data_IF_864115506165
#
_entry.id   IF_864115506165
#
_cell.length_a   1.000
_cell.length_b   1.000
_cell.length_c   1.000
_cell.angle_alpha   90.00
_cell.angle_beta   90.00
_cell.angle_gamma   90.00
#
_symmetry.space_group_name_H-M   'P 1'
#
loop_
_entity.id
_entity.type
_entity.pdbx_description
1 polymer ?
#
# COMPACT_ATOMS: atom_id res chain seq x y z
N UNK A 1 -23.64 -21.27 3.74
CA UNK A 1 -22.04 -21.11 3.14
C UNK A 1 -21.36 -22.69 4.20
N UNK A 2 -20.75 -23.58 3.02
CA UNK A 2 -20.44 -24.53 3.47
C UNK A 2 -19.16 -24.47 4.64
N UNK A 3 -18.96 -25.37 5.10
CA UNK A 3 -17.80 -25.98 6.24
C UNK A 3 -16.68 -25.07 5.53
N UNK A 4 -16.14 -25.62 4.45
CA UNK A 4 -15.18 -25.16 3.60
C UNK A 4 -14.90 -23.45 3.71
N UNK A 5 -15.87 -22.79 3.21
CA UNK A 5 -16.05 -21.11 2.75
C UNK A 5 -15.52 -20.51 4.45
N UNK A 6 -15.67 -21.51 5.05
CA UNK A 6 -15.64 -21.11 6.73
C UNK A 6 -14.34 -20.73 7.10
N UNK A 7 -13.58 -22.07 6.64
CA UNK A 7 -12.47 -22.45 6.93
C UNK A 7 -11.23 -21.22 6.14
N UNK A 8 -11.84 -21.08 5.06
CA UNK A 8 -11.18 -20.09 4.08
C UNK A 8 -11.04 -19.12 4.70
N UNK A 9 -12.51 -18.27 5.19
CA UNK A 9 -12.38 -16.93 6.10
C UNK A 9 -11.68 -16.96 7.04
N UNK A 10 -11.71 -17.70 7.68
CA UNK A 10 -10.49 -17.96 9.19
C UNK A 10 -9.13 -17.65 8.83
N UNK A 11 -8.90 -18.56 7.88
CA UNK A 11 -7.36 -18.86 7.18
C UNK A 11 -6.90 -17.59 6.89
N UNK A 12 -7.29 -16.64 6.09
CA UNK A 12 -7.37 -15.50 5.13
C UNK A 12 -7.37 -14.53 6.70
N UNK A 13 -8.12 -14.19 7.74
CA UNK A 13 -8.21 -13.48 8.51
C UNK A 13 -7.04 -13.77 9.52
N UNK A 14 -6.68 -14.72 9.94
CA UNK A 14 -5.10 -15.31 10.35
C UNK A 14 -3.85 -14.39 9.59
N UNK A 15 -4.00 -15.38 8.45
CA UNK A 15 -2.81 -14.53 7.58
C UNK A 15 -3.33 -13.25 7.78
N UNK A 16 -3.52 -12.60 7.55
CA UNK A 16 -4.20 -10.95 7.45
C UNK A 16 -3.55 -10.40 9.03
N UNK A 17 -3.69 -11.12 10.07
CA UNK A 17 -3.11 -10.56 11.17
C UNK A 17 -1.81 -11.16 11.70
N UNK A 18 -1.61 -12.23 10.81
CA UNK A 18 0.11 -12.62 11.37
C UNK A 18 0.89 -11.74 10.25
N UNK A 19 0.80 -11.36 9.17
CA UNK A 19 1.06 -10.49 7.83
C UNK A 19 1.83 -9.27 8.66
N UNK A 20 -0.02 -8.59 9.54
CA UNK A 20 0.07 -7.11 10.03
C UNK A 20 1.19 -7.17 11.06
N UNK A 21 1.17 -8.23 11.87
CA UNK A 21 2.24 -8.82 12.99
C UNK A 21 3.84 -8.68 12.41
N UNK A 22 4.40 -9.05 11.20
CA UNK A 22 5.13 -9.22 10.15
C UNK A 22 5.22 -7.60 9.73
N UNK A 23 4.62 -6.80 9.55
CA UNK A 23 4.33 -5.99 9.14
C UNK A 23 5.06 -4.57 9.79
N UNK A 24 4.51 -4.56 11.01
CA UNK A 24 5.06 -4.10 12.07
C UNK A 24 6.24 -3.75 12.94
N UNK A 25 6.28 -5.64 12.83
CA UNK A 25 7.79 -5.64 13.65
C UNK A 25 9.30 -5.73 12.91
N UNK A 26 8.74 -6.23 11.31
CA UNK A 26 9.93 -6.53 10.75
C UNK A 26 10.09 -5.29 9.34
N UNK A 27 9.04 -5.16 8.52
CA UNK A 27 9.30 -4.24 7.29
C UNK A 27 9.10 -3.01 7.57
N UNK A 28 8.36 -2.49 8.58
CA UNK A 28 8.71 -1.03 9.37
C UNK A 28 9.80 -0.85 10.06
N UNK A 29 10.47 -1.30 10.02
CA UNK A 29 12.04 -1.35 10.89
C UNK A 29 13.32 -0.84 9.53
N UNK A 30 13.97 0.36 10.17
CA UNK A 30 15.00 0.48 8.74
C UNK A 30 15.80 -1.05 8.81
N UNK A 31 15.79 -0.64 7.50
CA UNK A 31 16.92 -1.76 7.10
C UNK A 31 18.19 -1.32 6.20
N UNK A 32 18.86 -2.12 5.61
CA UNK A 32 20.38 -2.11 5.20
C UNK A 32 19.95 -1.25 3.13
N UNK A 33 20.35 -0.70 2.57
CA UNK A 33 20.20 0.30 1.66
C UNK A 33 20.00 -0.55 0.42
N UNK A 34 20.47 -2.07 0.58
CA UNK A 34 20.25 -2.77 -0.60
C UNK A 34 18.75 -3.29 -0.40
N UNK A 35 18.04 -3.21 0.55
CA UNK A 35 17.17 -3.56 1.07
C UNK A 35 15.79 -2.85 0.42
N UNK A 36 15.91 -1.64 0.27
CA UNK A 36 15.30 -0.71 -0.11
C UNK A 36 15.09 -0.46 -1.68
N UNK A 37 16.35 -0.50 -2.34
CA UNK A 37 16.64 -0.92 -3.56
C UNK A 37 16.06 -2.16 -4.20
N UNK A 38 16.03 -3.09 -3.49
CA UNK A 38 15.02 -4.34 -4.30
C UNK A 38 13.84 -3.71 -4.12
N UNK A 39 13.41 -4.32 -5.91
CA UNK A 39 11.75 -4.32 -6.03
C UNK A 39 10.79 -4.67 -4.87
N UNK A 40 11.17 -5.69 -3.85
CA UNK A 40 10.52 -6.24 -3.04
C UNK A 40 9.97 -4.96 -2.00
N UNK A 41 11.06 -4.45 -1.68
CA UNK A 41 10.70 -3.35 -0.91
C UNK A 41 9.19 -2.64 -0.71
N UNK A 42 9.04 -2.01 -2.11
CA UNK A 42 7.43 -1.52 -2.73
C UNK A 42 6.62 -2.60 -2.28
N UNK A 43 6.70 -3.57 -2.75
CA UNK A 43 5.80 -4.61 -2.62
C UNK A 43 5.55 -4.37 -0.77
N UNK A 44 6.21 -4.71 -0.06
CA UNK A 44 6.38 -4.62 0.92
C UNK A 44 5.64 -3.63 1.84
N UNK A 45 5.94 -2.46 1.33
CA UNK A 45 5.40 -1.54 1.61
C UNK A 45 3.74 -0.95 1.38
N UNK A 46 3.94 -1.02 0.12
CA UNK A 46 2.76 -0.51 -0.67
C UNK A 46 1.62 -1.01 -0.86
N UNK A 47 2.05 -2.71 -1.19
CA UNK A 47 0.73 -4.05 -1.67
C UNK A 47 0.55 -4.86 -0.55
N UNK A 48 1.77 -5.60 0.24
CA UNK A 48 1.26 -6.59 0.90
C UNK A 48 0.63 -6.32 2.19
N UNK A 49 0.77 -4.89 2.94
CA UNK A 49 0.04 -4.33 3.95
C UNK A 49 -1.33 -3.96 4.16
N UNK A 50 -1.63 -3.45 3.14
CA UNK A 50 -3.09 -2.99 2.26
C UNK A 50 -3.88 -3.67 2.03
N UNK A 51 -3.29 -5.04 1.34
CA UNK A 51 -4.09 -6.72 1.00
C UNK A 51 -4.40 -7.51 2.07
N UNK A 52 -3.57 -7.33 3.01
CA UNK A 52 -4.03 -8.06 4.32
C UNK A 52 -4.91 -7.18 4.78
N UNK A 53 -4.84 -6.16 5.32
CA UNK A 53 -5.95 -5.24 5.69
C UNK A 53 -7.26 -5.44 4.97
N UNK A 54 -7.34 -5.25 3.76
CA UNK A 54 -8.37 -5.73 2.68
C UNK A 54 -8.71 -7.09 2.77
N UNK A 55 -8.18 -7.41 3.08
CA UNK A 55 -8.88 -9.10 3.11
C UNK A 55 -9.05 -9.69 4.49
N UNK A 56 -8.37 -9.09 5.49
CA UNK A 56 -8.70 -9.52 7.00
C UNK A 56 -9.78 -8.53 7.03
N UNK A 57 -10.30 -7.46 6.46
CA UNK A 57 -11.61 -6.83 6.71
C UNK A 57 -12.81 -7.89 6.26
N UNK A 58 -12.36 -7.81 5.28
CA UNK A 58 -13.66 -8.92 4.58
C UNK A 58 -13.74 -9.97 5.34
N UNK A 59 -12.97 -10.77 5.77
CA UNK A 59 -13.06 -12.06 6.04
C UNK A 59 -13.47 -11.76 7.51
N UNK A 60 -12.86 -10.76 8.14
CA UNK A 60 -14.09 -10.28 9.39
C UNK A 60 -15.59 -10.00 9.33
N UNK A 61 -15.87 -9.14 8.54
CA UNK A 61 -17.06 -8.91 7.78
C UNK A 61 -18.03 -10.30 7.59
N UNK A 62 -17.41 -11.03 6.96
CA UNK A 62 -18.04 -12.57 6.28
C UNK A 62 -18.41 -13.36 7.83
N UNK A 63 -17.60 -13.47 8.38
CA UNK A 63 -17.74 -14.33 9.57
C UNK A 63 -18.33 -13.57 10.88
N UNK A 64 -18.30 -12.33 11.19
CA UNK A 64 -19.05 -11.22 11.58
C UNK A 64 -20.49 -11.26 11.71
N UNK A 65 -21.07 -11.43 10.28
CA UNK A 65 -22.35 -11.63 9.38
C UNK A 65 -23.15 -13.06 10.08
N UNK A 66 -21.82 -13.87 10.05
CA UNK A 66 -22.61 -15.23 10.22
C UNK A 66 -23.32 -15.60 11.66
N UNK A 67 -22.00 -14.62 12.69
CA UNK A 67 -22.84 -14.84 13.98
C UNK A 67 -24.05 -14.46 14.70
N UNK A 68 -24.95 -13.71 13.46
CA UNK A 68 -25.93 -13.12 13.56
C UNK A 68 -26.11 -12.17 14.31
N UNK A 69 -25.05 -10.61 14.06
CA UNK A 69 -24.94 -10.32 15.20
C UNK A 69 -26.25 -8.94 14.58
N UNK A 70 -26.80 -7.82 15.54
CA UNK A 70 -27.49 -7.06 15.41
C UNK A 70 -27.74 -6.05 14.33
N UNK A 71 -28.95 -6.12 13.58
CA UNK A 71 -28.65 -5.53 12.40
C UNK A 71 -28.62 -4.20 12.30
N UNK A 72 -28.67 -3.26 13.31
CA UNK A 72 -27.78 -2.39 13.35
C UNK A 72 -26.33 -2.15 13.23
N UNK A 73 -25.58 -3.16 13.72
CA UNK A 73 -23.93 -3.62 13.68
C UNK A 73 -23.65 -3.81 12.16
N UNK A 74 -24.21 -4.90 11.74
CA UNK A 74 -24.34 -5.63 10.30
C UNK A 74 -24.29 -4.66 8.98
N UNK A 75 -25.62 -3.52 9.17
CA UNK A 75 -25.50 -2.83 8.03
C UNK A 75 -24.64 -1.56 7.99
N UNK A 76 -23.91 -1.49 9.47
CA UNK A 76 -22.80 -0.13 9.58
C UNK A 76 -21.26 -0.93 9.50
N UNK A 77 -21.64 -2.42 9.39
CA UNK A 77 -20.29 -3.25 8.87
C UNK A 77 -20.47 -3.11 7.61
N UNK A 78 -20.95 -3.15 6.63
CA UNK A 78 -21.27 -3.46 5.17
C UNK A 78 -21.40 -2.22 4.84
N UNK A 79 -21.89 -0.94 5.20
CA UNK A 79 -21.51 0.33 4.67
C UNK A 79 -19.79 0.53 4.50
N UNK A 80 -19.12 0.29 5.85
CA UNK A 80 -18.17 1.11 5.91
C UNK A 80 -16.89 -0.11 5.56
N UNK A 81 -17.24 -0.71 5.63
CA UNK A 81 -16.07 -1.79 4.93
C UNK A 81 -15.38 -1.77 3.55
N UNK A 82 -16.91 -1.31 2.49
CA UNK A 82 -16.21 -0.93 1.80
C UNK A 82 -15.51 0.36 1.00
N UNK A 83 -15.94 1.02 1.78
CA UNK A 83 -15.05 2.50 1.95
C UNK A 83 -13.56 2.74 2.49
N UNK A 84 -13.58 1.22 3.57
CA UNK A 84 -12.30 1.06 4.15
C UNK A 84 -11.11 0.53 3.10
N UNK A 85 -11.96 -0.46 2.41
CA UNK A 85 -11.39 -1.20 1.19
C UNK A 85 -10.92 -0.52 0.21
N UNK A 86 -11.41 0.72 -0.46
CA UNK A 86 -11.10 1.06 -1.32
C UNK A 86 -10.18 2.58 -1.02
N UNK A 87 -10.29 2.67 0.41
CA UNK A 87 -9.13 3.72 0.80
C UNK A 87 -7.79 2.88 1.07
N UNK A 88 -7.61 1.54 1.20
CA UNK A 88 -7.08 0.83 1.32
C UNK A 88 -5.80 0.79 0.07
N UNK A 89 -7.19 0.18 -1.40
CA UNK A 89 -6.46 0.25 -2.64
C UNK A 89 -5.69 1.51 -2.60
N UNK A 90 -6.63 2.41 -2.89
CA UNK A 90 -5.72 4.30 -3.14
C UNK A 90 -4.33 4.36 -2.58
N UNK A 91 -4.94 4.31 -1.25
CA UNK A 91 -3.02 4.03 -0.83
C UNK A 91 -2.17 3.66 -1.32
N UNK A 92 -2.32 2.06 -1.79
CA UNK A 92 -1.75 1.06 -2.12
C UNK A 92 -1.04 1.60 -3.68
N UNK A 93 -1.85 2.12 -4.52
CA UNK A 93 -1.63 2.77 -5.83
C UNK A 93 -1.01 4.06 -5.69
N UNK A 94 -1.45 4.70 -4.71
CA UNK A 94 -0.54 5.68 -4.80
C UNK A 94 1.26 5.46 -4.00
N UNK A 95 0.84 4.81 -3.33
CA UNK A 95 2.09 4.23 -3.03
C UNK A 95 2.91 3.64 -3.98
N UNK A 96 2.63 2.33 -4.91
CA UNK A 96 3.70 2.24 -5.50
C UNK A 96 3.40 3.30 -7.16
N UNK A 97 3.19 4.55 -7.28
CA UNK A 97 3.23 5.07 -8.53
C UNK A 97 4.20 6.32 -7.51
N UNK A 98 4.48 6.00 -6.15
CA UNK A 98 6.09 6.36 -5.79
C UNK A 98 5.75 7.97 -5.22
N UNK A 99 4.20 7.88 -4.65
CA UNK A 99 4.34 9.42 -3.97
C UNK A 99 4.29 9.07 -2.37
N UNK A 100 4.92 10.12 -2.00
CA UNK A 100 5.59 10.09 -1.01
C UNK A 100 4.41 10.05 0.14
N UNK A 101 3.96 9.29 1.04
CA UNK A 101 2.84 8.49 1.83
C UNK A 101 3.28 9.45 3.19
N UNK A 102 2.29 10.08 3.96
CA UNK A 102 2.99 10.61 5.43
C UNK A 102 2.87 9.74 6.28
N UNK A 103 3.30 9.45 7.31
CA UNK A 103 3.39 9.23 8.73
C UNK A 103 1.84 8.79 8.86
N UNK A 104 1.24 8.15 9.83
CA UNK A 104 1.31 6.84 10.14
C UNK A 104 1.63 5.82 8.82
N UNK A 105 1.13 5.93 7.63
CA UNK A 105 1.17 4.76 6.49
C UNK A 105 2.31 4.59 6.27
N UNK A 106 3.44 5.30 6.28
CA UNK A 106 4.96 4.82 6.19
C UNK A 106 6.12 5.15 7.22
N UNK A 107 6.89 4.26 8.17
CA UNK A 107 7.94 4.35 8.43
C UNK A 107 8.76 5.90 8.24
N UNK A 108 8.57 6.75 9.77
CA UNK A 108 9.79 7.78 9.20
C UNK A 108 10.57 8.02 8.26
N UNK A 109 10.97 7.01 8.76
CA UNK A 109 12.82 7.00 7.90
C UNK A 109 12.38 6.59 6.13
N UNK A 110 11.45 5.73 5.84
CA UNK A 110 10.98 5.36 4.43
C UNK A 110 10.08 6.39 3.95
N UNK A 111 9.59 7.40 4.58
CA UNK A 111 9.19 8.90 4.20
C UNK A 111 10.08 9.50 3.65
N UNK A 112 11.28 9.65 4.50
CA UNK A 112 12.66 10.51 4.32
C UNK A 112 13.35 9.39 2.73
N UNK A 113 13.39 8.79 2.54
CA UNK A 113 14.06 8.06 1.15
C UNK A 113 13.33 8.29 0.09
N UNK A 114 11.86 8.28 0.41
CA UNK A 114 11.07 8.70 -0.47
C UNK A 114 11.06 9.89 -1.38
N UNK A 115 11.11 10.81 -0.32
CA UNK A 115 11.38 12.36 -0.56
C UNK A 115 12.85 12.34 -1.36
N UNK A 116 14.05 11.68 -0.95
CA UNK A 116 15.06 11.75 -1.77
C UNK A 116 15.10 10.93 -3.11
N UNK A 117 14.19 10.10 -3.13
CA UNK A 117 14.06 9.44 -4.53
C UNK A 117 13.64 10.19 -5.47
N UNK A 118 11.93 11.23 -5.40
CA UNK A 118 11.61 12.13 -5.55
C UNK A 118 12.27 13.20 -6.49
N UNK A 119 13.43 13.84 -5.11
CA UNK A 119 14.04 15.34 -5.67
C UNK A 119 15.15 14.41 -6.72
N UNK A 120 15.44 13.65 -6.54
CA UNK A 120 16.59 12.59 -7.94
C UNK A 120 15.87 12.46 -9.22
N UNK A 121 14.90 11.80 -9.16
CA UNK A 121 14.07 11.80 -10.39
C UNK A 121 13.39 13.07 -10.88
N UNK A 122 12.96 14.01 -10.24
CA UNK A 122 12.79 15.52 -10.82
C UNK A 122 13.96 15.91 -11.33
N UNK A 123 15.16 16.38 -10.31
CA UNK A 123 16.23 16.31 -11.04
C UNK A 123 16.08 15.58 -12.76
N UNK A 124 16.36 14.79 -12.46
CA UNK A 124 16.43 13.94 -13.59
C UNK A 124 16.22 14.17 -14.86
N UNK A 125 14.68 14.35 -14.63
CA UNK A 125 13.50 14.99 -15.86
C UNK A 125 13.74 16.39 -16.03
N UNK A 126 14.26 17.29 -15.14
CA UNK A 126 14.79 18.67 -15.42
C UNK A 126 15.27 19.00 -16.72
N UNK A 127 16.49 17.96 -15.99
CA UNK A 127 17.63 17.86 -16.71
C UNK A 127 17.48 17.57 -18.43
N UNK A 128 16.95 16.16 -18.51
CA UNK A 128 16.23 15.45 -19.18
C UNK A 128 15.95 16.43 -20.51
N UNK A 129 14.41 17.14 -20.00
CA UNK A 129 13.46 18.25 -20.51
C UNK A 129 14.53 19.25 -21.22
N UNK A 130 15.73 19.84 -20.39
CA UNK A 130 16.85 20.72 -20.89
C UNK A 130 17.80 20.57 -21.86
N UNK A 131 17.88 18.93 -21.91
CA UNK A 131 18.39 18.80 -22.88
C UNK A 131 17.50 18.50 -24.41
N UNK A 132 16.49 18.40 -24.00
CA UNK A 132 15.75 18.30 -25.18
C UNK A 132 15.37 19.47 -26.01
N UNK A 133 15.32 20.50 -24.84
CA UNK A 133 15.06 22.12 -25.42
C UNK A 133 16.07 22.69 -26.33
N UNK A 134 17.56 22.26 -25.79
CA UNK A 134 18.51 22.86 -26.26
C UNK A 134 18.64 22.20 -27.85
N UNK A 135 18.26 20.59 -27.97
CA UNK A 135 18.47 20.07 -29.11
C UNK A 135 16.83 20.76 -30.34
N UNK A 136 15.75 21.31 -29.75
CA UNK A 136 14.78 21.98 -30.17
C UNK A 136 15.25 22.97 -31.01
N UNK A 137 16.02 23.90 -30.17
CA UNK A 137 16.32 25.61 -30.22
C UNK A 137 17.63 25.19 -31.49
N UNK A 138 18.67 24.71 -31.10
CA UNK A 138 19.49 24.19 -32.34
C UNK A 138 19.18 23.90 -33.73
N UNK A 139 17.98 23.18 -34.06
CA UNK A 139 17.36 22.66 -34.86
C UNK A 139 16.64 23.80 -36.13
N UNK A 140 16.25 24.80 -34.67
CA UNK A 140 15.40 25.94 -35.29
C UNK A 140 16.59 26.97 -36.05
N UNK A 141 17.67 27.07 -35.41
CA UNK A 141 18.49 27.90 -35.93
C UNK A 141 19.52 27.48 -37.55
N UNK A 142 19.34 26.65 -37.71
CA UNK A 142 19.42 25.98 -39.25
C UNK A 142 18.32 26.02 -40.38
#
# INVERSE_FOLDING_TARGET
MSLGDNLFWVAMLTWAILYWIYYVKVVRNPKNESWWESPWSVFSFYLYPYLALMFGSLSATFLLVQLGLPKVVGYWLLKLVPWGVILCVAIAFLGLAGVPLPYPFLPKWAVMKQKEDLVRTIGYIKEYMQKLRDRLRSRRRK
#
